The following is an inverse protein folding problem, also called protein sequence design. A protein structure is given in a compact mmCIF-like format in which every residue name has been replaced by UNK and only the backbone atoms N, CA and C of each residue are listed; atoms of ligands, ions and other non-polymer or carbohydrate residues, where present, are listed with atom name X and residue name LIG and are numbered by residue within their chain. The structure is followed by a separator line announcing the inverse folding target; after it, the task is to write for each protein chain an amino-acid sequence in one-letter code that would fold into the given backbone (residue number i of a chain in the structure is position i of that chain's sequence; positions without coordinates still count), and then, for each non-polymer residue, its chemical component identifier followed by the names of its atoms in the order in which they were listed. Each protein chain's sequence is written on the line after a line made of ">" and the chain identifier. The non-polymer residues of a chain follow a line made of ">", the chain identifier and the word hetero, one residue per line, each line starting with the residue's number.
data_IF_946194531637
#
_entry.id   IF_946194531637
#
_cell.length_a   1.000
_cell.length_b   1.000
_cell.length_c   1.000
_cell.angle_alpha   90.00
_cell.angle_beta   90.00
_cell.angle_gamma   90.00
#
_symmetry.space_group_name_H-M   'P 1'
#
loop_
_entity.id
_entity.type
_entity.pdbx_description
1 polymer ?
#
# COMPACT_ATOMS: atom_id res chain seq x y z
N UNK A 1 8.79 14.15 2.05
CA UNK A 1 7.84 14.01 1.06
C UNK A 1 6.87 15.25 1.13
N UNK A 2 6.32 15.79 -0.66
CA UNK A 2 5.35 16.48 -0.67
C UNK A 2 3.78 16.13 0.50
N UNK A 3 3.43 17.15 1.02
CA UNK A 3 2.61 17.29 1.88
C UNK A 3 1.45 16.86 1.14
N UNK A 4 1.00 17.37 0.24
CA UNK A 4 0.10 16.83 -0.59
C UNK A 4 -0.05 16.63 -2.40
N UNK A 5 -0.39 15.48 -2.51
CA UNK A 5 -0.11 14.72 -4.40
C UNK A 5 -1.58 14.91 -4.66
N UNK A 6 -1.09 15.37 -6.10
CA UNK A 6 -2.87 15.75 -6.94
C UNK A 6 -2.63 13.73 -7.42
N UNK A 7 -3.58 13.52 -6.64
CA UNK A 7 -4.68 12.23 -6.91
C UNK A 7 -6.25 12.89 -8.19
N UNK A 8 -5.59 12.89 -8.88
CA UNK A 8 -6.56 13.10 -10.49
C UNK A 8 -6.47 11.67 -10.88
N UNK A 9 -7.13 10.59 -11.15
CA UNK A 9 -6.93 9.51 -11.81
C UNK A 9 -7.90 9.25 -13.24
N UNK A 10 -8.42 10.62 -13.74
CA UNK A 10 -9.02 10.27 -14.31
C UNK A 10 -8.60 10.26 -16.10
N UNK A 11 -6.93 11.06 -15.97
CA UNK A 11 -5.94 11.15 -16.64
C UNK A 11 -4.74 10.87 -16.51
N UNK A 12 -3.72 9.80 -16.77
CA UNK A 12 -2.43 9.38 -16.57
C UNK A 12 -1.28 10.09 -17.44
N UNK A 13 0.10 10.30 -16.51
CA UNK A 13 1.28 10.63 -17.39
C UNK A 13 1.64 9.41 -18.45
N UNK A 14 2.46 9.65 -19.49
CA UNK A 14 3.12 8.56 -20.34
C UNK A 14 4.19 7.73 -19.70
N UNK A 15 4.62 8.18 -18.27
CA UNK A 15 5.21 7.01 -17.42
C UNK A 15 4.77 6.55 -16.14
N UNK A 16 3.33 6.70 -16.19
CA UNK A 16 2.61 6.40 -14.69
C UNK A 16 1.66 5.10 -14.97
N UNK A 17 1.52 4.43 -13.99
CA UNK A 17 0.61 3.28 -14.38
C UNK A 17 -0.82 3.17 -13.25
N UNK A 18 -2.01 3.33 -13.66
CA UNK A 18 -2.94 3.38 -13.17
C UNK A 18 -3.23 1.80 -12.55
N UNK A 19 -3.48 1.95 -11.23
CA UNK A 19 -3.96 0.67 -10.35
C UNK A 19 -5.28 0.95 -10.06
N UNK A 20 -6.47 0.30 -10.09
CA UNK A 20 -7.52 -0.02 -9.55
C UNK A 20 -7.35 -0.83 -8.18
N UNK A 21 -7.48 -0.10 -6.85
CA UNK A 21 -7.10 -0.81 -5.53
C UNK A 21 -7.88 -1.90 -5.08
N UNK A 22 -8.14 -2.89 -4.75
CA UNK A 22 -8.56 -3.19 -3.72
C UNK A 22 -8.41 -3.41 -2.01
N UNK A 23 -7.31 -3.41 -2.06
CA UNK A 23 -7.02 -3.78 -0.37
C UNK A 23 -5.51 -2.84 -0.09
N UNK A 24 -5.81 -1.93 0.99
CA UNK A 24 -4.57 -1.30 1.61
C UNK A 24 -4.17 -2.42 3.00
N UNK A 25 -3.09 -2.30 3.01
CA UNK A 25 -2.61 -2.37 3.87
C UNK A 25 -1.47 -1.58 4.80
N UNK A 26 -2.31 -1.20 5.88
CA UNK A 26 -2.17 0.17 6.11
C UNK A 26 -0.34 -0.45 7.57
N UNK A 27 0.42 0.64 7.46
CA UNK A 27 1.41 0.22 8.98
C UNK A 27 0.91 0.05 10.18
N UNK A 28 1.56 -0.96 10.71
CA UNK A 28 0.59 -1.13 12.21
C UNK A 28 0.73 -0.11 13.59
N UNK A 29 1.84 0.71 13.21
CA UNK A 29 1.51 1.77 14.09
C UNK A 29 0.25 2.64 14.03
N UNK A 30 0.11 2.77 12.97
CA UNK A 30 -0.45 3.96 11.91
C UNK A 30 -2.27 3.65 12.00
N UNK A 31 -2.02 2.28 11.76
CA UNK A 31 -3.52 1.59 12.05
C UNK A 31 -3.81 1.61 13.30
N UNK A 32 -3.24 1.13 14.52
CA UNK A 32 -3.32 1.25 15.70
C UNK A 32 -3.83 2.89 16.33
N UNK A 33 -2.76 3.55 16.03
CA UNK A 33 -3.27 4.71 16.06
C UNK A 33 -4.68 5.91 15.70
N UNK A 34 -4.86 4.86 14.09
CA UNK A 34 -6.31 5.25 13.91
C UNK A 34 -7.39 4.96 14.65
N UNK A 35 -6.85 3.30 14.71
CA UNK A 35 -8.23 2.29 15.61
C UNK A 35 -8.62 3.18 17.35
N UNK A 36 -7.34 3.75 17.85
CA UNK A 36 -7.33 4.01 19.39
C UNK A 36 -8.29 5.43 19.11
N UNK A 37 -7.91 6.23 18.09
CA UNK A 37 -8.73 7.47 17.83
C UNK A 37 -10.12 7.40 17.30
N UNK A 38 -10.37 6.30 16.89
CA UNK A 38 -11.84 5.71 16.53
C UNK A 38 -12.78 5.21 17.58
N UNK A 39 -12.08 5.10 18.78
CA UNK A 39 -12.40 3.86 20.33
C UNK A 39 -12.81 2.33 19.41
N UNK A 40 -12.32 1.95 18.31
CA UNK A 40 -12.62 0.52 18.06
C UNK A 40 -13.52 0.59 17.07
N UNK A 41 -14.61 1.94 16.59
CA UNK A 41 -15.31 2.09 16.07
C UNK A 41 -15.48 1.93 14.12
N UNK A 42 -15.28 1.04 13.57
CA UNK A 42 -15.16 0.72 12.33
C UNK A 42 -15.40 1.65 10.73
N UNK A 43 -16.64 2.34 11.49
CA UNK A 43 -16.89 4.04 11.13
C UNK A 43 -16.66 4.97 11.19
N UNK A 44 -15.76 5.22 11.96
CA UNK A 44 -15.00 6.15 12.28
C UNK A 44 -13.23 5.98 11.93
N UNK A 45 -13.18 4.84 12.13
CA UNK A 45 -11.81 4.59 11.25
C UNK A 45 -11.68 4.95 9.59
N UNK A 46 -13.47 4.22 9.19
CA UNK A 46 -13.16 4.69 7.44
C UNK A 46 -13.20 6.24 7.46
N UNK A 47 -14.37 6.95 8.33
CA UNK A 47 -14.38 8.43 8.11
C UNK A 47 -12.51 9.29 8.24
N UNK A 48 -12.06 8.55 9.18
CA UNK A 48 -10.73 8.90 9.34
C UNK A 48 -9.73 8.60 8.37
N UNK A 49 -9.87 7.59 7.78
CA UNK A 49 -8.69 7.52 6.02
C UNK A 49 -9.67 8.40 5.32
N UNK A 50 -10.51 8.11 5.24
CA UNK A 50 -10.95 9.16 4.21
C UNK A 50 -10.92 10.36 4.12
N UNK A 51 -10.97 10.86 5.27
CA UNK A 51 -10.48 12.72 5.89
C UNK A 51 -8.78 12.86 5.44
N UNK A 52 -8.38 11.69 5.37
CA UNK A 52 -6.67 11.69 5.45
C UNK A 52 -6.24 11.62 4.03
N UNK A 53 -6.68 11.28 3.22
CA UNK A 53 -6.74 10.72 1.56
C UNK A 53 -7.96 12.09 0.86
N UNK A 54 -8.31 12.80 1.23
CA UNK A 54 -9.09 13.90 0.80
C UNK A 54 -7.80 14.98 0.54
N UNK A 55 -7.56 14.60 1.97
CA UNK A 55 -6.62 16.39 2.64
C UNK A 55 -5.55 16.09 1.75
N UNK A 56 -4.69 14.92 1.67
CA UNK A 56 -3.77 15.39 0.98
C UNK A 56 -3.46 14.06 0.00
N UNK A 57 -4.00 13.60 -1.15
CA UNK A 57 -4.22 13.05 -2.01
C UNK A 57 -3.66 11.94 -2.14
N UNK A 58 -3.30 11.32 -0.76
CA UNK A 58 -2.14 10.24 -0.44
C UNK A 58 -2.96 9.63 1.35
N UNK A 59 -2.06 7.98 1.27
CA UNK A 59 -2.78 8.02 3.07
C UNK A 59 -1.37 7.94 3.40
N UNK A 60 -1.46 9.00 4.36
CA UNK A 60 -0.30 9.55 5.40
C UNK A 60 -0.82 9.34 6.45
N UNK A 61 -0.15 9.01 7.65
CA UNK A 61 -0.75 9.50 8.96
C UNK A 61 0.13 10.36 9.34
N UNK A 62 -1.01 11.30 9.57
CA UNK A 62 -0.29 12.43 10.46
C UNK A 62 0.66 12.49 11.91
N UNK A 63 0.20 11.92 12.71
CA UNK A 63 1.20 11.73 13.94
C UNK A 63 2.22 10.36 13.35
N UNK A 64 2.39 9.61 12.80
CA UNK A 64 3.44 8.58 12.77
C UNK A 64 3.72 8.26 11.56
N UNK A 65 4.05 9.64 10.32
CA UNK A 65 3.60 9.87 9.36
C UNK A 65 4.14 8.49 8.18
N UNK A 66 3.65 7.38 8.55
CA UNK A 66 3.47 5.84 8.13
C UNK A 66 2.63 6.29 7.18
N UNK A 67 2.59 5.11 5.65
CA UNK A 67 1.47 4.77 5.22
C UNK A 67 1.07 3.17 4.99
N UNK A 68 1.41 2.65 4.70
CA UNK A 68 1.90 1.23 4.33
C UNK A 68 1.67 0.75 2.89
N UNK A 69 1.12 -0.22 2.28
CA UNK A 69 1.11 -1.07 0.94
C UNK A 69 -0.49 -1.03 0.50
N UNK A 70 -0.52 -1.47 -0.82
CA UNK A 70 -1.85 -1.84 -1.60
C UNK A 70 -1.06 -3.07 -2.51
N UNK A 71 -2.28 -3.73 -2.53
CA UNK A 71 -3.03 -4.99 -3.53
C UNK A 71 -3.50 -4.05 -4.28
N UNK A 72 -3.48 -4.41 -5.72
CA UNK A 72 -4.28 -3.88 -6.95
C UNK A 72 -4.30 -4.77 -8.33
N UNK A 73 -5.36 -3.95 -9.14
CA UNK A 73 -4.78 -4.75 -10.62
C UNK A 73 -4.83 -3.61 -11.46
N UNK A 74 -3.44 -3.84 -12.52
CA UNK A 74 -3.32 -2.85 -12.88
C UNK A 74 -4.50 -2.37 -14.45
N UNK A 75 -4.83 -1.49 -14.45
CA UNK A 75 -5.73 -0.50 -15.33
C UNK A 75 -5.22 -0.09 -16.55
N UNK A 76 -4.43 0.45 -16.45
CA UNK A 76 -3.51 1.30 -17.54
C UNK A 76 -1.91 1.64 -17.29
N UNK A 77 -1.48 1.54 -18.05
CA UNK A 77 -0.01 1.43 -18.24
C UNK A 77 0.32 2.74 -19.35
N UNK A 78 0.87 3.42 -18.76
CA UNK A 78 1.91 4.90 -19.34
C UNK A 78 2.25 4.44 -21.49
N UNK A 79 2.08 5.33 -22.00
CA UNK A 79 3.18 4.58 -23.52
C UNK A 79 4.49 4.74 -23.09
N UNK A 80 4.88 5.19 -22.65
CA UNK A 80 6.65 5.13 -22.40
C UNK A 80 6.36 4.20 -21.59
N UNK A 81 5.80 3.15 -21.13
CA UNK A 81 6.45 2.00 -20.18
C UNK A 81 5.92 0.73 -20.92
N UNK A 82 4.92 0.75 -21.96
CA UNK A 82 4.61 -0.18 -22.65
C UNK A 82 5.04 -1.46 -22.63
N UNK A 83 6.50 -1.08 -23.58
CA UNK A 83 7.85 -2.12 -23.54
C UNK A 83 9.18 -2.13 -22.75
N UNK A 84 9.16 -1.23 -21.79
CA UNK A 84 10.12 -1.09 -20.73
C UNK A 84 9.53 -1.73 -19.14
N UNK A 85 8.65 -2.16 -19.26
CA UNK A 85 8.34 -2.63 -17.66
C UNK A 85 7.61 -4.60 -17.98
N UNK A 86 7.70 -5.28 -16.99
CA UNK A 86 7.13 -6.65 -16.98
C UNK A 86 5.33 -6.94 -16.86
N UNK A 87 5.17 -5.61 -16.59
CA UNK A 87 3.51 -5.67 -15.77
C UNK A 87 2.67 -5.19 -17.53
N UNK A 88 1.39 -6.05 -17.22
CA UNK A 88 0.33 -5.58 -18.41
C UNK A 88 -0.75 -5.09 -17.49
N UNK A 89 -1.66 -5.11 -18.75
CA UNK A 89 -3.04 -4.38 -17.70
C UNK A 89 -3.99 -5.83 -17.62
N UNK A 90 -4.43 -5.78 -16.34
CA UNK A 90 -5.01 -7.23 -15.62
C UNK A 90 -4.09 -7.65 -14.51
N UNK A 91 -2.95 -7.37 -14.61
CA UNK A 91 -1.84 -8.39 -13.35
C UNK A 91 -2.24 -7.65 -12.07
N UNK A 92 -1.88 -8.91 -11.19
CA UNK A 92 -2.08 -8.18 -9.94
C UNK A 92 -0.63 -7.85 -9.14
N UNK A 93 -1.09 -6.73 -8.23
CA UNK A 93 0.07 -6.32 -7.76
C UNK A 93 0.14 -6.12 -6.50
N UNK A 94 0.89 -5.96 -5.64
CA UNK A 94 0.98 -5.48 -4.66
C UNK A 94 2.50 -3.94 -4.79
N UNK A 95 2.46 -3.50 -4.68
CA UNK A 95 3.01 -1.89 -4.42
C UNK A 95 4.18 -2.17 -3.35
N UNK A 96 5.57 -2.09 -3.40
CA UNK A 96 6.29 -1.88 -2.49
C UNK A 96 6.74 -0.44 -2.30
N UNK A 97 5.95 0.36 -2.73
CA UNK A 97 5.61 1.97 -2.70
C UNK A 97 5.17 2.17 -1.31
N UNK A 98 5.45 2.85 -0.38
CA UNK A 98 4.92 3.52 0.96
C UNK A 98 3.46 4.30 0.11
N UNK A 99 2.20 3.69 0.73
CA UNK A 99 1.06 5.03 0.78
C UNK A 99 1.37 6.42 0.68
N UNK A 100 2.42 7.02 1.62
CA UNK A 100 2.54 8.19 2.03
C UNK A 100 3.17 8.81 1.12
N UNK A 101 3.62 8.12 -0.36
CA UNK A 101 4.65 8.44 -1.24
C UNK A 101 3.56 7.84 -2.42
N UNK A 102 2.19 7.60 -2.51
CA UNK A 102 1.13 7.20 -3.70
C UNK A 102 0.16 7.85 -3.49
N UNK A 103 -0.24 8.27 -4.72
CA UNK A 103 -1.51 9.48 -4.91
C UNK A 103 -2.70 8.45 -5.13
N UNK A 104 -3.48 8.18 -4.36
CA UNK A 104 -4.43 7.68 -3.83
C UNK A 104 -5.53 8.18 -4.01
N UNK A 105 -7.26 7.79 -4.49
CA UNK A 105 -8.02 8.26 -4.82
C UNK A 105 -9.36 6.81 -3.60
N UNK A 106 -10.12 7.03 -2.74
CA UNK A 106 -10.72 6.18 -2.24
C UNK A 106 -12.00 6.75 -2.90
N UNK A 107 -12.70 5.99 -3.64
CA UNK A 107 -14.14 5.86 -3.45
C UNK A 107 -15.24 5.63 -2.55
N UNK A 108 -15.01 4.30 -1.62
CA UNK A 108 -15.67 3.95 -0.76
C UNK A 108 -14.59 2.96 -0.32
N UNK A 109 -14.90 2.78 1.09
CA UNK A 109 -14.28 1.68 2.18
C UNK A 109 -15.29 0.32 2.23
N UNK A 110 -15.33 -0.67 1.83
CA UNK A 110 -16.24 -1.94 1.51
C UNK A 110 -15.88 -2.79 2.94
N UNK A 111 -14.55 -3.16 3.42
CA UNK A 111 -14.30 -3.87 5.03
C UNK A 111 -13.32 -3.21 5.61
N UNK A 112 -13.14 -2.77 6.76
CA UNK A 112 -11.70 -3.07 7.75
C UNK A 112 -11.91 -4.26 8.57
N UNK A 113 -10.27 -4.85 8.42
CA UNK A 113 -10.02 -6.09 9.26
C UNK A 113 -8.70 -5.38 10.20
N UNK A 114 -9.58 -5.28 11.75
CA UNK A 114 -8.45 -4.57 12.74
C UNK A 114 -7.22 -5.47 13.01
N UNK A 115 -7.66 -7.06 12.86
CA UNK A 115 -6.42 -8.04 13.41
C UNK A 115 -5.58 -8.36 12.30
N UNK A 116 -5.32 -7.72 11.29
CA UNK A 116 -4.64 -7.51 10.19
C UNK A 116 -4.20 -6.39 9.42
N UNK A 117 -4.73 -5.38 10.17
CA UNK A 117 -4.44 -3.89 9.71
C UNK A 117 -4.48 -3.56 8.16
N UNK A 118 -5.56 -4.75 7.68
CA UNK A 118 -6.02 -4.26 6.23
C UNK A 118 -7.55 -4.14 5.73
N UNK A 119 -7.41 -2.87 4.57
CA UNK A 119 -9.08 -2.14 4.49
C UNK A 119 -9.33 -2.35 3.02
N UNK A 120 -10.41 -3.04 2.57
CA UNK A 120 -10.64 -3.37 0.99
C UNK A 120 -11.64 -1.83 0.96
N UNK A 121 -11.20 -1.69 -0.55
CA UNK A 121 -11.91 -0.37 -0.86
C UNK A 121 -12.01 -0.87 -2.11
N UNK A 122 -13.18 0.09 -2.65
CA UNK A 122 -12.95 1.06 -4.02
C UNK A 122 -12.40 1.79 -4.06
N UNK A 123 -11.20 2.45 -5.23
CA UNK A 123 -10.48 3.31 -5.48
C UNK A 123 -8.98 3.15 -6.52
N UNK A 124 -8.48 4.07 -6.68
CA UNK A 124 -7.57 4.32 -7.55
C UNK A 124 -6.21 4.56 -6.97
N UNK A 125 -4.98 4.36 -7.32
CA UNK A 125 -3.66 4.99 -7.10
C UNK A 125 -3.03 5.06 -8.68
N UNK A 126 -1.53 5.81 -8.36
CA UNK A 126 -0.80 5.90 -9.16
C UNK A 126 0.34 5.50 -8.54
N UNK A 127 1.35 4.32 -9.41
CA UNK A 127 2.61 3.84 -9.65
C UNK A 127 3.31 4.73 -10.39
N UNK A 128 4.24 5.40 -9.93
CA UNK A 128 5.48 6.20 -10.90
C UNK A 128 6.77 5.06 -11.48
N UNK A 129 6.39 5.72 -12.58
CA UNK A 129 7.80 3.98 -13.17
C UNK A 129 8.96 4.06 -12.15
N UNK A 130 9.53 4.46 -11.14
CA UNK A 130 10.22 4.60 -10.22
C UNK A 130 9.47 3.38 -9.31
N UNK A 131 8.64 3.40 -9.24
CA UNK A 131 8.13 2.68 -7.98
C UNK A 131 7.97 1.00 -8.08
N UNK A 132 8.86 0.68 -7.11
CA UNK A 132 9.19 -0.95 -6.95
C UNK A 132 7.43 -1.54 -6.47
N UNK A 133 7.21 -2.53 -7.47
CA UNK A 133 6.02 -3.33 -7.54
C UNK A 133 6.37 -5.02 -7.20
N UNK A 134 5.54 -5.93 -6.36
CA UNK A 134 5.60 -7.42 -6.63
C UNK A 134 4.36 -8.29 -7.36
N UNK A 135 4.21 -8.75 -8.57
CA UNK A 135 3.54 -9.47 -8.92
C UNK A 135 3.09 -10.78 -8.13
N UNK A 136 1.45 -10.46 -6.93
CA UNK A 136 1.01 -11.62 -6.56
C UNK A 136 0.99 -13.47 -7.15
N UNK A 137 1.68 -13.84 -7.13
CA UNK A 137 1.82 -14.99 -7.46
C UNK A 137 0.10 -15.89 -7.14
N UNK A 138 -0.54 -16.56 -7.98
CA UNK A 138 -1.85 -17.12 -8.24
C UNK A 138 -2.03 -18.44 -7.06
N UNK A 139 -1.05 -18.75 -6.73
CA UNK A 139 -0.97 -19.65 -5.40
C UNK A 139 -1.47 -19.53 -4.09
N UNK A 140 -0.61 -18.29 -4.30
CA UNK A 140 -0.97 -17.92 -2.68
C UNK A 140 -2.09 -16.99 -1.93
N UNK A 141 -2.64 -17.10 -0.94
CA UNK A 141 -3.80 -16.15 -0.89
C UNK A 141 -3.28 -14.70 -0.71
N UNK A 142 -3.93 -13.56 -1.26
CA UNK A 142 -3.72 -12.45 -1.48
C UNK A 142 -3.54 -11.65 -0.34
N UNK A 143 -4.15 -11.79 0.54
CA UNK A 143 -4.19 -10.95 2.16
C UNK A 143 -2.51 -11.36 2.87
N UNK A 144 -2.40 -13.06 2.82
CA UNK A 144 -1.19 -13.44 3.09
C UNK A 144 0.29 -12.48 2.50
N UNK A 145 0.26 -12.79 0.60
CA UNK A 145 1.17 -12.45 0.14
C UNK A 145 1.02 -10.85 0.36
N UNK A 146 0.28 -10.03 0.76
CA UNK A 146 0.36 -8.72 1.07
C UNK A 146 1.56 -8.04 2.35
N UNK A 147 0.38 -9.37 3.63
CA UNK A 147 1.13 -8.99 4.38
C UNK A 147 2.57 -9.30 4.84
N UNK A 148 2.77 -10.43 3.62
CA UNK A 148 4.27 -11.26 3.71
C UNK A 148 5.13 -9.78 3.16
N UNK A 149 5.22 -9.28 2.09
CA UNK A 149 5.39 -8.44 1.20
C UNK A 149 5.97 -7.25 1.97
N UNK A 150 4.88 -6.35 2.81
CA UNK A 150 5.04 -5.60 3.86
C UNK A 150 6.41 -5.84 5.02
N UNK A 151 5.68 -6.83 5.66
CA UNK A 151 7.01 -7.10 6.78
C UNK A 151 7.87 -8.23 6.49
N UNK A 152 7.65 -9.20 5.66
CA UNK A 152 9.33 -10.18 5.99
C UNK A 152 10.22 -10.14 4.99
N UNK A 153 10.92 -8.51 4.93
CA UNK A 153 11.92 -8.23 4.56
C UNK A 153 12.83 -8.38 5.77
N UNK A 154 12.50 -7.95 6.95
CA UNK A 154 13.66 -8.44 8.05
C UNK A 154 13.82 -10.20 8.70
N UNK A 155 12.85 -10.60 8.66
CA UNK A 155 13.06 -12.00 9.12
C UNK A 155 13.73 -12.71 8.14
N UNK A 156 13.38 -12.40 6.49
CA UNK A 156 14.37 -13.52 4.73
C UNK A 156 16.09 -12.64 5.16
N UNK A 157 16.26 -11.49 5.74
CA UNK A 157 17.37 -10.70 5.40
C UNK A 157 17.92 -11.55 6.67
N UNK A 158 17.18 -11.36 8.29
CA UNK A 158 18.15 -12.27 9.60
C UNK A 158 18.65 -13.86 8.48
N UNK A 159 17.29 -14.45 8.38
CA UNK A 159 17.66 -15.54 7.85
C UNK A 159 18.74 -16.10 7.18
N UNK A 160 19.20 -14.98 5.81
CA UNK A 160 20.48 -15.16 5.00
C UNK A 160 21.42 -14.67 5.86
N UNK A 161 21.94 -13.95 6.49
CA UNK A 161 23.12 -13.12 6.87
C UNK A 161 23.26 -13.64 8.33
N UNK A 162 22.47 -14.77 9.61
CA UNK A 162 22.83 -14.59 10.38
C UNK A 162 23.39 -16.58 10.29
N UNK A 163 24.73 -16.61 10.89
CA UNK A 163 25.27 -17.94 11.00
C UNK A 163 24.64 -18.38 12.55
N UNK A 164 24.91 -19.83 12.26
CA UNK A 164 25.19 -20.24 13.98
C UNK A 164 26.16 -20.58 14.47
N UNK A 165 25.96 -19.80 15.84
CA UNK A 165 26.99 -19.29 16.93
C UNK A 165 27.13 -18.11 16.40
N UNK A 166 26.37 -17.01 15.89
CA UNK A 166 26.40 -15.64 15.95
C UNK A 166 25.58 -14.85 17.04
N UNK A 167 25.87 -13.95 17.29
CA UNK A 167 25.11 -13.11 18.34
C UNK A 167 24.61 -12.35 17.79
N UNK A 168 23.06 -12.27 17.81
CA UNK A 168 22.25 -11.33 17.51
C UNK A 168 21.67 -10.10 17.66
N UNK A 169 21.53 -8.89 17.80
CA UNK A 169 20.56 -8.07 18.51
C UNK A 169 19.73 -7.15 17.55
N UNK A 170 18.28 -7.11 18.56
CA UNK A 170 17.09 -6.83 17.93
C UNK A 170 17.17 -5.34 18.72
N UNK A 171 16.75 -4.40 18.14
CA UNK A 171 16.43 -3.07 18.54
C UNK A 171 15.09 -2.72 17.83
N UNK A 172 14.48 -2.27 19.02
CA UNK A 172 12.93 -2.54 19.03
C UNK A 172 12.60 -1.11 19.47
#
# INVERSE_FOLDING_TARGET
>A
PADKLDNNMDEIYDNEILIDVQTLNIDSASFTQIEEQAGGDKAKIAEIMMAIVEKQGKHRNPVTGSGGMLLGTVEKIGDALVDKIDLKVGDKIATLVSLSLTPLRIDKIKDIRPDIDQVDIDGKAILFESGIYAKIPADLPENLALSALDVAGAPAQTAKLVRPGDTVVVLG
#
